data_IF_487750369648
#
_entry.id   IF_487750369648
#
_cell.length_a   1.000
_cell.length_b   1.000
_cell.length_c   1.000
_cell.angle_alpha   90.00
_cell.angle_beta   90.00
_cell.angle_gamma   90.00
#
_symmetry.space_group_name_H-M   'P 1'
#
loop_
_entity.id
_entity.type
_entity.pdbx_description
1 polymer ?
#
# COMPACT_ATOMS: atom_id res chain seq x y z
N UNK A 1 -24.70 -12.01 -2.11
CA UNK A 1 -23.83 -11.58 -1.66
C UNK A 1 -22.96 -10.67 -3.03
N UNK A 2 -22.18 -9.79 -3.25
CA UNK A 2 -21.79 -9.16 -3.96
C UNK A 2 -19.65 -9.62 -3.76
N UNK A 3 -19.18 -9.77 -4.68
CA UNK A 3 -17.97 -9.93 -4.71
C UNK A 3 -17.03 -8.96 -4.53
N UNK A 4 -15.95 -9.41 -3.63
CA UNK A 4 -15.31 -8.17 -2.98
C UNK A 4 -13.90 -8.26 -4.64
N UNK A 5 -14.10 -6.58 -4.60
CA UNK A 5 -12.98 -5.83 -5.77
C UNK A 5 -11.66 -6.00 -5.51
N UNK A 6 -10.86 -6.61 -5.58
CA UNK A 6 -9.15 -6.38 -5.18
C UNK A 6 -8.46 -5.16 -6.13
N UNK A 7 -8.05 -4.40 -5.75
CA UNK A 7 -7.07 -3.20 -5.75
C UNK A 7 -6.01 -3.63 -5.77
N UNK A 8 -4.71 -3.82 -7.08
CA UNK A 8 -3.38 -3.88 -6.56
C UNK A 8 -2.65 -2.59 -7.41
N UNK A 9 -1.90 -1.87 -6.09
CA UNK A 9 -1.06 -1.02 -6.13
C UNK A 9 0.14 -1.12 -6.30
N UNK A 10 0.97 -1.32 -7.06
CA UNK A 10 2.51 -1.35 -7.37
C UNK A 10 3.19 -0.45 -7.13
N UNK A 11 3.95 -0.20 -5.80
CA UNK A 11 4.70 0.90 -5.47
C UNK A 11 6.37 1.11 -5.36
N UNK A 12 6.87 1.65 -6.42
CA UNK A 12 7.99 2.07 -6.50
C UNK A 12 8.27 3.39 -6.40
N UNK A 13 9.72 3.47 -5.64
CA UNK A 13 10.47 4.42 -5.61
C UNK A 13 11.05 5.18 -6.33
N UNK A 14 11.11 6.25 -6.81
CA UNK A 14 12.18 7.14 -7.34
C UNK A 14 13.72 7.35 -6.70
N UNK A 15 13.20 6.81 -5.31
CA UNK A 15 14.92 6.83 -4.69
C UNK A 15 14.67 5.35 -3.99
N UNK A 16 15.50 4.33 -4.59
CA UNK A 16 14.78 2.68 -4.17
C UNK A 16 15.30 2.39 -2.92
N UNK A 17 16.52 2.82 -2.33
CA UNK A 17 17.06 2.53 -0.64
C UNK A 17 16.65 3.49 0.07
N UNK A 18 16.01 4.39 -0.57
CA UNK A 18 15.68 5.71 0.52
C UNK A 18 13.77 5.74 0.82
N UNK A 19 13.26 5.24 -0.34
CA UNK A 19 11.81 5.59 -0.16
C UNK A 19 10.97 3.88 0.07
N UNK A 20 11.42 3.04 -0.27
CA UNK A 20 11.55 1.37 0.59
C UNK A 20 11.65 1.40 2.01
N UNK A 21 12.68 2.05 2.38
CA UNK A 21 13.22 2.12 3.50
C UNK A 21 12.27 2.91 4.42
N UNK A 22 11.94 4.15 4.07
CA UNK A 22 11.04 5.11 4.30
C UNK A 22 9.57 4.54 4.83
N UNK A 23 8.65 3.29 3.50
CA UNK A 23 7.52 3.47 3.58
C UNK A 23 7.60 1.63 4.55
N UNK A 24 8.23 1.32 4.49
CA UNK A 24 8.68 0.13 5.78
C UNK A 24 8.77 0.58 7.36
N UNK A 25 9.03 1.96 7.07
CA UNK A 25 9.32 2.28 8.61
C UNK A 25 8.19 3.05 8.81
N UNK A 26 6.86 3.38 8.02
CA UNK A 26 5.65 4.04 8.13
C UNK A 26 4.90 2.52 8.46
N UNK A 27 4.68 1.77 7.68
CA UNK A 27 3.77 0.37 7.41
C UNK A 27 4.01 -0.49 8.53
N UNK A 28 5.23 0.07 9.51
CA UNK A 28 6.21 -0.94 10.60
C UNK A 28 6.28 -0.21 11.71
N UNK A 29 6.11 1.01 11.44
CA UNK A 29 6.32 1.86 12.94
C UNK A 29 4.81 1.59 13.93
N UNK A 30 3.60 0.49 13.64
CA UNK A 30 2.50 -0.09 14.82
C UNK A 30 3.19 -1.43 15.06
N UNK A 31 4.40 -2.23 14.18
CA UNK A 31 4.36 -3.54 14.83
C UNK A 31 6.00 -3.87 15.88
N UNK A 32 5.32 -4.56 16.41
CA UNK A 32 7.14 -4.76 17.29
C UNK A 32 6.97 -6.75 17.11
N UNK A 33 6.38 -7.15 16.08
CA UNK A 33 6.66 -8.60 16.01
C UNK A 33 7.27 -9.21 14.60
N UNK A 34 8.00 -9.82 14.59
CA UNK A 34 8.57 -10.53 13.72
C UNK A 34 7.95 -10.62 12.67
N UNK A 35 8.68 -10.68 11.18
CA UNK A 35 7.97 -10.14 9.82
C UNK A 35 7.74 -11.93 9.53
N UNK A 36 6.67 -11.79 8.49
CA UNK A 36 6.28 -12.83 8.08
C UNK A 36 6.97 -13.13 6.67
N UNK A 37 7.78 -14.15 6.65
CA UNK A 37 8.04 -14.21 5.20
C UNK A 37 6.98 -14.26 4.06
N UNK A 38 7.08 -13.26 2.97
CA UNK A 38 6.35 -13.66 1.99
C UNK A 38 4.89 -12.38 1.82
N UNK A 39 5.32 -11.45 2.79
CA UNK A 39 4.17 -10.15 3.46
C UNK A 39 3.91 -10.22 4.45
N UNK A 40 3.23 -8.92 4.74
CA UNK A 40 1.85 -8.52 6.27
C UNK A 40 0.63 -7.79 5.81
N UNK A 41 -0.01 -7.48 7.11
CA UNK A 41 -0.89 -6.88 6.30
C UNK A 41 -1.28 -5.53 7.62
N UNK A 42 -1.37 -4.54 6.89
CA UNK A 42 -1.77 -3.28 7.68
C UNK A 42 -3.06 -2.60 7.27
N UNK A 43 -3.24 -1.86 8.79
CA UNK A 43 -4.39 -1.11 8.43
C UNK A 43 -4.36 -0.04 8.08
N UNK A 44 -4.76 0.37 6.93
CA UNK A 44 -4.31 1.75 6.36
C UNK A 44 -5.47 2.85 6.65
N UNK A 45 -5.34 3.91 8.05
CA UNK A 45 -6.73 5.07 7.74
C UNK A 45 -7.74 4.96 6.53
N UNK A 46 -8.98 4.89 6.83
CA UNK A 46 -9.33 5.32 5.39
C UNK A 46 -9.65 4.32 4.03
N UNK A 47 -9.13 3.37 4.66
CA UNK A 47 -8.28 2.17 3.34
C UNK A 47 -9.12 0.87 4.04
N UNK A 48 -8.84 0.36 5.51
CA UNK A 48 -8.92 -0.99 6.01
C UNK A 48 -7.69 -1.55 6.06
N UNK A 49 -8.01 -2.95 5.82
CA UNK A 49 -6.57 -4.22 5.97
C UNK A 49 -6.15 -4.25 4.33
N UNK A 50 -4.65 -3.52 4.48
CA UNK A 50 -4.05 -3.73 3.16
C UNK A 50 -3.13 -4.92 3.18
N UNK A 51 -2.98 -5.82 2.41
CA UNK A 51 -1.75 -7.02 2.30
C UNK A 51 -0.71 -5.87 1.69
N UNK A 52 0.61 -5.83 2.19
CA UNK A 52 1.77 -5.46 1.26
C UNK A 52 2.47 -6.60 1.55
N UNK A 53 2.98 -6.91 0.31
CA UNK A 53 4.04 -7.78 -0.22
C UNK A 53 5.24 -7.12 -0.35
N UNK A 54 6.77 -7.73 -0.71
CA UNK A 54 8.05 -6.74 -0.91
C UNK A 54 8.82 -7.58 -1.75
N UNK A 55 8.67 -7.09 -3.16
CA UNK A 55 9.62 -7.95 -4.03
C UNK A 55 10.71 -7.26 -4.66
N UNK A 56 11.24 -8.08 -5.28
CA UNK A 56 12.82 -6.84 -5.59
C UNK A 56 12.54 -6.01 -6.72
N UNK A 57 11.70 -5.47 -7.02
CA UNK A 57 11.07 -4.48 -7.78
C UNK A 57 10.18 -3.52 -6.71
N UNK A 58 9.74 -3.66 -5.58
CA UNK A 58 9.63 -2.82 -4.70
C UNK A 58 8.14 -3.25 -3.90
N UNK A 59 7.24 -2.13 -3.50
CA UNK A 59 6.06 -2.70 -2.82
C UNK A 59 4.76 -3.44 -3.59
N UNK A 60 4.45 -4.17 -3.23
CA UNK A 60 3.26 -4.84 -3.98
C UNK A 60 1.70 -4.59 -2.77
N UNK A 61 0.70 -3.76 -2.98
CA UNK A 61 -0.33 -3.53 -1.62
C UNK A 61 -1.64 -3.96 -2.46
N UNK A 62 -2.23 -4.97 -1.84
CA UNK A 62 -3.71 -5.67 -2.13
C UNK A 62 -4.45 -4.50 -1.45
N UNK A 63 -5.28 -4.23 -1.73
CA UNK A 63 -6.76 -3.68 -1.72
C UNK A 63 -8.24 -4.28 -1.24
N UNK A 64 -8.67 -4.91 -0.39
CA UNK A 64 -9.93 -5.63 -0.54
C UNK A 64 -10.91 -4.15 -0.54
N UNK A 65 -12.14 -4.36 -1.74
CA UNK A 65 -13.19 -3.40 -1.82
C UNK A 65 -14.28 -4.11 -1.72
N UNK A 66 -15.48 -3.12 -0.92
CA UNK A 66 -16.72 -4.06 -1.50
C UNK A 66 -18.01 -3.04 -2.58
N UNK A 67 -17.33 -2.14 -2.95
CA UNK A 67 -18.02 -1.29 -3.79
C UNK A 67 -16.99 -0.89 -4.88
N UNK A 68 -17.18 -0.50 -6.00
CA UNK A 68 -16.41 -0.16 -7.02
C UNK A 68 -16.25 1.51 -6.82
N UNK A 69 -17.73 2.04 -6.40
CA UNK A 69 -17.24 3.57 -6.33
C UNK A 69 -16.88 3.83 -5.11
N UNK A 70 -15.57 2.87 -3.97
CA UNK A 70 -14.74 3.09 -3.46
C UNK A 70 -13.20 2.89 -3.55
N UNK A 71 -13.37 2.69 -4.94
CA UNK A 71 -11.96 2.64 -5.47
C UNK A 71 -11.34 4.42 -5.60
N UNK A 72 -12.06 5.08 -6.26
CA UNK A 72 -11.33 6.21 -6.33
C UNK A 72 -10.84 6.98 -5.00
N UNK A 73 -11.91 6.95 -3.93
CA UNK A 73 -11.20 6.77 -2.50
C UNK A 73 -9.95 5.88 -1.99
N UNK A 74 -10.14 5.05 -1.91
CA UNK A 74 -9.05 4.10 -2.12
C UNK A 74 -7.82 4.18 -2.50
N UNK A 75 -7.87 4.88 -3.66
CA UNK A 75 -6.55 5.46 -4.38
C UNK A 75 -5.97 6.72 -3.87
N UNK A 76 -6.90 7.65 -3.39
CA UNK A 76 -6.40 9.11 -3.09
C UNK A 76 -5.39 8.73 -1.42
N UNK A 77 -6.52 7.79 -0.51
CA UNK A 77 -6.26 7.26 0.67
C UNK A 77 -4.71 6.39 0.71
N UNK A 78 -4.65 6.20 -0.36
CA UNK A 78 -3.09 5.03 -0.49
C UNK A 78 -2.27 6.27 -0.56
N UNK A 79 -2.78 7.27 -1.96
CA UNK A 79 -1.97 7.77 -2.31
C UNK A 79 -0.89 9.24 -0.92
N UNK A 80 -1.84 9.51 -0.53
CA UNK A 80 -1.87 10.11 0.93
C UNK A 80 -1.31 9.85 1.89
N UNK A 81 -1.35 8.38 2.13
CA UNK A 81 -0.33 7.54 2.99
C UNK A 81 0.99 7.72 2.49
N UNK A 82 1.22 7.01 1.72
CA UNK A 82 2.66 6.80 0.72
C UNK A 82 3.33 8.20 0.60
N UNK A 83 2.92 9.02 0.52
CA UNK A 83 3.03 10.51 0.14
C UNK A 83 2.09 11.84 0.67
N UNK A 84 2.51 11.62 2.36
CA UNK A 84 1.43 13.20 2.61
C UNK A 84 1.91 14.32 2.45
N UNK A 85 2.61 14.35 2.22
CA UNK A 85 3.90 15.67 2.00
C UNK A 85 4.03 16.14 0.14
N UNK A 86 3.47 15.40 -0.81
CA UNK A 86 3.48 15.63 -1.99
C UNK A 86 5.02 15.48 -2.63
N UNK A 87 5.81 14.94 -2.21
CA UNK A 87 7.16 15.19 -2.54
C UNK A 87 7.69 14.23 -3.96
N UNK A 88 6.50 13.53 -4.11
CA UNK A 88 6.67 12.54 -5.60
C UNK A 88 7.54 11.34 -5.43
N UNK A 89 7.84 10.63 -4.03
CA UNK A 89 8.66 10.37 -3.87
C UNK A 89 8.39 8.33 -3.91
N UNK A 90 7.41 8.54 -4.62
CA UNK A 90 6.52 7.17 -5.16
C UNK A 90 5.85 6.87 -6.42
N UNK A 91 5.98 6.32 -7.86
CA UNK A 91 4.64 6.05 -8.45
C UNK A 91 3.77 5.20 -8.06
N UNK A 92 2.82 5.11 -8.73
CA UNK A 92 1.71 4.00 -8.41
C UNK A 92 1.16 3.40 -9.38
N UNK A 93 1.26 1.96 -9.36
CA UNK A 93 0.74 2.24 -10.69
C UNK A 93 -0.65 0.90 -10.53
N UNK A 94 -2.05 0.81 -10.92
CA UNK A 94 -3.35 0.37 -10.45
C UNK A 94 -3.19 -0.93 -11.57
N UNK A 95 -3.06 -2.08 -10.74
CA UNK A 95 -4.67 -2.64 -11.71
C UNK A 95 -5.89 -3.41 -11.20
N UNK A 96 -6.81 -3.44 -11.70
CA UNK A 96 -8.02 -4.10 -11.18
C UNK A 96 -7.44 -5.85 -11.29
#
# INVERSE_FOLDING_TARGET
MSQPIVLIARVRSRKPALGVRNLRRRLLAGERRPRPKGGFVVVIPGLGPVVVTEDRFGLSLRIALFSAEDAPKAMSALELFLDPGGRDEFSVTWNE
#
